data_IF_252098830147
#
_entry.id   IF_252098830147
#
_cell.length_a   1.000
_cell.length_b   1.000
_cell.length_c   1.000
_cell.angle_alpha   90.00
_cell.angle_beta   90.00
_cell.angle_gamma   90.00
#
_symmetry.space_group_name_H-M   'P 1'
#
loop_
_entity.id
_entity.type
_entity.pdbx_description
1 polymer ?
#
# COMPACT_ATOMS: atom_id res chain seq x y z
N UNK A 1 -37.19 1.87 -19.05
CA UNK A 1 -37.06 0.87 -17.51
C UNK A 1 -36.43 2.06 -16.86
N UNK A 2 -37.13 2.82 -15.63
CA UNK A 2 -36.67 3.37 -14.55
C UNK A 2 -35.50 2.46 -13.50
N UNK A 3 -34.54 2.96 -13.42
CA UNK A 3 -33.76 2.05 -12.26
C UNK A 3 -34.32 2.42 -10.92
N UNK A 4 -35.07 1.34 -9.83
CA UNK A 4 -36.00 1.61 -8.56
C UNK A 4 -34.57 1.50 -8.05
N UNK A 5 -33.72 2.74 -6.88
CA UNK A 5 -33.15 2.79 -6.20
C UNK A 5 -32.95 1.82 -4.98
N UNK A 6 -34.92 1.91 -4.28
CA UNK A 6 -34.64 0.74 -3.39
C UNK A 6 -34.67 -0.39 -3.89
N UNK A 7 -34.69 -1.18 -4.80
CA UNK A 7 -34.65 -2.35 -5.56
C UNK A 7 -33.18 -2.74 -5.32
N UNK A 8 -32.28 -1.89 -6.07
CA UNK A 8 -30.49 -1.75 -5.99
C UNK A 8 -30.31 -2.17 -4.60
N UNK A 9 -30.38 -1.26 -3.46
CA UNK A 9 -30.30 -1.27 -2.01
C UNK A 9 -30.82 -2.70 -1.65
N UNK A 10 -31.74 -3.03 -1.78
CA UNK A 10 -32.27 -4.23 -1.49
C UNK A 10 -31.31 -5.16 -2.00
N UNK A 11 -31.57 -5.55 -3.04
CA UNK A 11 -30.23 -6.78 -3.89
C UNK A 11 -28.97 -6.24 -3.31
N UNK A 12 -28.36 -5.33 -2.84
CA UNK A 12 -26.93 -5.38 -2.40
C UNK A 12 -26.37 -5.35 -1.00
N UNK A 13 -28.19 -5.09 -0.13
CA UNK A 13 -28.53 -5.87 1.36
C UNK A 13 -28.31 -7.18 1.18
N UNK A 14 -29.13 -7.81 0.39
CA UNK A 14 -29.05 -9.05 0.01
C UNK A 14 -27.88 -10.14 -0.27
N UNK A 15 -27.80 -9.49 -1.01
CA UNK A 15 -25.74 -9.87 -1.79
C UNK A 15 -24.45 -10.09 -0.55
N UNK A 16 -25.19 -8.62 0.41
CA UNK A 16 -24.13 -8.80 1.72
C UNK A 16 -24.53 -9.74 2.41
N UNK A 17 -25.85 -9.57 3.00
CA UNK A 17 -26.37 -10.34 3.86
C UNK A 17 -26.45 -11.97 3.86
N UNK A 18 -27.04 -12.36 2.69
CA UNK A 18 -26.97 -13.87 2.08
C UNK A 18 -25.67 -14.37 2.73
N UNK A 19 -24.55 -13.78 2.39
CA UNK A 19 -23.05 -14.92 2.90
C UNK A 19 -22.32 -13.70 3.65
N UNK A 20 -21.85 -14.08 4.59
CA UNK A 20 -20.36 -13.14 5.56
C UNK A 20 -19.19 -13.45 4.43
N UNK A 21 -19.80 -14.41 4.06
CA UNK A 21 -18.67 -14.86 2.48
C UNK A 21 -18.13 -13.92 1.54
N UNK A 22 -19.61 -12.93 1.08
CA UNK A 22 -19.43 -11.99 -0.15
C UNK A 22 -18.84 -11.37 0.65
N UNK A 23 -18.80 -10.10 1.86
CA UNK A 23 -18.30 -9.32 2.41
C UNK A 23 -16.44 -9.81 3.06
N UNK A 24 -16.25 -10.67 3.05
CA UNK A 24 -15.03 -11.34 3.11
C UNK A 24 -14.24 -11.90 1.63
N UNK A 25 -15.29 -11.73 0.80
CA UNK A 25 -14.71 -11.80 -0.87
C UNK A 25 -14.44 -10.41 -1.46
N UNK A 26 -15.30 -9.55 -0.74
CA UNK A 26 -14.97 -8.07 -1.77
C UNK A 26 -13.97 -7.95 -1.08
N UNK A 27 -13.73 -7.20 0.27
CA UNK A 27 -12.45 -7.44 0.86
C UNK A 27 -11.18 -7.68 0.43
N UNK A 28 -11.13 -9.16 0.03
CA UNK A 28 -10.26 -9.64 -0.30
C UNK A 28 -9.87 -9.20 -2.28
N UNK A 29 -11.14 -8.88 -2.72
CA UNK A 29 -10.78 -8.40 -3.94
C UNK A 29 -10.32 -6.91 -4.19
N UNK A 30 -10.89 -6.42 -3.03
CA UNK A 30 -10.19 -4.45 -2.94
C UNK A 30 -9.14 -4.79 -2.89
N UNK A 31 -8.32 -5.73 -2.02
CA UNK A 31 -6.83 -5.87 -1.61
C UNK A 31 -6.24 -6.96 -2.98
N UNK A 32 -6.49 -7.53 -3.89
CA UNK A 32 -5.90 -8.37 -5.07
C UNK A 32 -5.50 -7.44 -5.65
N UNK A 33 -4.17 -7.66 -6.41
CA UNK A 33 -4.10 -7.34 -7.79
C UNK A 33 -3.25 -5.56 -7.72
N UNK A 34 -3.20 -5.28 -6.34
CA UNK A 34 -1.78 -4.32 -6.02
C UNK A 34 0.10 -5.63 -6.40
N UNK A 35 0.39 -4.46 -7.08
CA UNK A 35 1.92 -5.14 -7.75
C UNK A 35 2.82 -4.90 -6.41
N UNK A 36 2.79 -4.08 -5.57
CA UNK A 36 3.41 -3.69 -4.83
C UNK A 36 3.41 -4.89 -3.59
N UNK A 37 2.06 -4.80 -3.22
CA UNK A 37 2.12 -5.91 -2.15
C UNK A 37 2.52 -7.58 -2.43
N UNK A 38 3.02 -8.07 -3.43
CA UNK A 38 3.53 -9.08 -3.71
C UNK A 38 4.71 -9.12 -3.09
N UNK A 39 5.28 -8.23 -3.66
CA UNK A 39 7.17 -8.03 -3.11
C UNK A 39 6.62 -7.34 -1.22
N UNK A 40 5.96 -7.46 -0.16
CA UNK A 40 5.74 -7.12 0.93
C UNK A 40 5.41 -8.70 1.66
N UNK A 41 5.96 -8.76 2.99
CA UNK A 41 5.22 -9.93 3.55
C UNK A 41 3.98 -9.15 4.77
N UNK A 42 2.55 -9.57 4.25
CA UNK A 42 1.67 -9.59 4.79
C UNK A 42 1.38 -9.51 6.25
N UNK A 43 1.65 -8.77 7.24
CA UNK A 43 1.46 -9.12 8.82
C UNK A 43 0.11 -8.39 9.12
N UNK A 44 -0.89 -9.13 10.18
CA UNK A 44 -1.97 -9.05 10.73
C UNK A 44 -2.04 -8.42 11.84
N UNK A 45 -2.33 -6.90 12.58
CA UNK A 45 -2.24 -7.16 13.60
C UNK A 45 -3.55 -6.44 13.99
N UNK A 46 -3.96 -5.82 15.32
CA UNK A 46 -5.62 -5.11 15.72
C UNK A 46 -4.86 -4.48 16.56
N UNK A 47 -3.77 -3.82 16.97
CA UNK A 47 -3.35 -2.62 17.25
C UNK A 47 -2.95 -1.08 15.82
N UNK A 48 -3.07 -0.42 16.28
CA UNK A 48 -2.58 0.88 15.20
C UNK A 48 -1.09 1.12 15.30
N UNK A 49 -0.67 0.29 16.22
CA UNK A 49 1.14 0.46 15.84
C UNK A 49 1.75 -0.69 15.98
N UNK A 50 2.76 -1.24 14.91
CA UNK A 50 3.36 -2.98 14.83
C UNK A 50 4.63 -2.57 15.51
N UNK A 51 4.89 -3.06 16.52
CA UNK A 51 6.53 -2.88 17.04
C UNK A 51 7.12 -4.32 16.79
N UNK A 52 8.48 -3.87 16.25
CA UNK A 52 9.09 -4.65 15.48
C UNK A 52 10.36 -4.46 16.92
N UNK A 53 11.31 -5.25 16.75
CA UNK A 53 12.87 -4.70 17.71
C UNK A 53 13.72 -5.30 16.47
N UNK A 54 14.76 -4.41 16.34
CA UNK A 54 16.43 -4.60 15.64
C UNK A 54 17.10 -5.24 16.57
N UNK A 55 17.65 -6.14 16.60
CA UNK A 55 19.03 -6.57 17.64
C UNK A 55 20.31 -6.19 16.72
N UNK A 56 21.16 -5.46 16.92
CA UNK A 56 22.60 -5.33 16.20
C UNK A 56 23.53 -5.67 17.55
N UNK A 57 24.02 -6.45 16.89
CA UNK A 57 25.56 -7.40 17.55
C UNK A 57 26.80 -6.37 17.18
N UNK A 58 27.39 -5.87 18.22
CA UNK A 58 28.92 -5.31 18.31
C UNK A 58 29.76 -6.68 17.76
N UNK A 59 31.07 -6.78 17.32
CA UNK A 59 32.02 -7.76 17.23
C UNK A 59 32.21 -8.67 18.25
N UNK A 60 31.71 -9.81 18.40
CA UNK A 60 32.17 -10.60 19.90
C UNK A 60 33.32 -11.35 19.46
N UNK A 61 33.88 -11.93 18.17
CA UNK A 61 35.54 -12.58 18.08
C UNK A 61 36.73 -11.98 18.72
N UNK A 62 37.19 -12.53 19.85
CA UNK A 62 38.66 -11.87 19.90
C UNK A 62 39.71 -12.48 20.13
N UNK A 63 40.86 -13.12 20.14
CA UNK A 63 41.78 -13.62 20.67
C UNK A 63 41.69 -14.07 21.78
N UNK A 64 42.05 -15.79 21.79
CA UNK A 64 42.28 -16.37 23.04
C UNK A 64 42.91 -15.67 24.54
N UNK A 65 42.07 -15.75 25.70
CA UNK A 65 42.77 -15.06 26.28
C UNK A 65 42.28 -16.20 27.72
N UNK A 66 43.32 -15.94 28.73
CA UNK A 66 42.65 -17.00 30.10
C UNK A 66 41.63 -16.10 31.02
N UNK A 67 41.83 -15.02 31.22
CA UNK A 67 41.17 -14.02 31.88
C UNK A 67 39.46 -13.97 31.00
N UNK A 68 38.44 -13.67 31.83
CA UNK A 68 37.25 -13.08 31.38
C UNK A 68 37.34 -11.53 30.85
N UNK A 69 36.58 -11.27 29.59
CA UNK A 69 36.64 -9.83 28.96
C UNK A 69 35.92 -10.13 28.28
N UNK A 70 35.03 -9.14 28.52
CA UNK A 70 33.81 -9.09 28.04
C UNK A 70 33.98 -8.07 26.89
N UNK A 71 33.74 -8.57 25.48
CA UNK A 71 33.75 -7.70 24.41
C UNK A 71 32.42 -8.16 23.28
N UNK A 72 31.86 -6.45 22.60
CA UNK A 72 30.90 -6.92 22.26
C UNK A 72 29.57 -6.40 23.18
N UNK A 73 28.71 -6.24 22.49
CA UNK A 73 27.59 -5.78 23.49
C UNK A 73 25.77 -6.37 22.14
N UNK A 74 24.88 -6.23 22.85
CA UNK A 74 23.46 -6.38 21.67
C UNK A 74 22.83 -4.77 22.07
N UNK A 75 22.84 -4.04 21.02
CA UNK A 75 21.74 -2.85 21.30
C UNK A 75 20.47 -3.63 20.33
N UNK A 76 19.38 -3.26 20.95
CA UNK A 76 18.18 -3.52 21.21
C UNK A 76 17.36 -2.24 20.49
N UNK A 77 17.43 -1.91 19.56
CA UNK A 77 16.40 -0.48 18.73
C UNK A 77 14.82 -0.75 18.71
N UNK A 78 14.04 -0.43 19.41
CA UNK A 78 12.67 -0.55 18.68
C UNK A 78 12.35 -0.19 17.40
N UNK A 79 11.77 -0.70 16.42
CA UNK A 79 11.17 0.16 15.26
C UNK A 79 9.63 0.15 15.50
N UNK A 80 8.67 1.11 14.44
CA UNK A 80 7.35 0.87 14.39
C UNK A 80 6.52 1.26 13.42
N UNK A 81 6.26 0.48 13.18
CA UNK A 81 5.00 0.29 11.95
C UNK A 81 3.94 0.82 12.24
N UNK A 82 3.40 2.26 11.88
CA UNK A 82 2.35 2.82 11.82
C UNK A 82 0.72 2.12 10.79
N UNK A 83 -0.29 1.91 11.16
CA UNK A 83 -1.39 1.91 10.57
C UNK A 83 -2.17 2.57 10.50
N UNK A 84 -1.95 3.22 9.16
CA UNK A 84 -3.46 4.10 8.81
C UNK A 84 -4.51 3.71 8.15
N UNK A 85 -5.67 4.57 8.22
CA UNK A 85 -7.23 3.97 8.37
C UNK A 85 -7.82 4.76 7.06
N UNK A 86 -8.26 4.36 5.99
CA UNK A 86 -8.27 5.06 4.59
C UNK A 86 -9.81 4.46 4.69
N UNK A 87 -11.19 5.73 4.25
CA UNK A 87 -11.95 5.48 3.90
C UNK A 87 -12.39 6.36 2.44
N UNK A 88 -13.33 5.59 1.65
CA UNK A 88 -13.96 5.94 0.48
C UNK A 88 -15.35 6.31 0.91
N UNK A 89 -15.62 7.72 0.37
CA UNK A 89 -16.79 8.78 0.70
C UNK A 89 -17.23 8.71 -0.51
N UNK A 90 -18.17 7.64 -1.00
CA UNK A 90 -18.84 8.50 -2.92
C UNK A 90 -20.16 8.27 -3.07
N UNK A 91 -20.79 9.16 -3.69
CA UNK A 91 -22.42 9.28 -4.16
C UNK A 91 -22.39 8.77 -5.79
N UNK A 92 -23.27 8.25 -6.43
CA UNK A 92 -23.51 8.15 -7.44
C UNK A 92 -24.61 7.82 -8.23
N UNK A 93 -25.40 8.53 -8.77
CA UNK A 93 -26.55 8.53 -9.55
C UNK A 93 -27.05 7.20 -10.95
N UNK A 94 -27.64 6.10 -9.92
CA UNK A 94 -27.79 4.73 -10.95
C UNK A 94 -27.75 5.13 -12.58
N UNK A 95 -28.85 5.92 -12.70
CA UNK A 95 -28.89 6.35 -14.45
C UNK A 95 -27.68 6.89 -14.93
N UNK A 96 -27.14 7.49 -14.10
CA UNK A 96 -25.74 7.87 -15.20
C UNK A 96 -24.97 6.84 -15.35
N UNK A 97 -24.62 5.68 -14.60
CA UNK A 97 -23.90 4.24 -14.93
C UNK A 97 -24.41 3.45 -15.50
N UNK A 98 -25.94 3.29 -15.90
CA UNK A 98 -27.04 2.46 -16.41
C UNK A 98 -26.35 1.86 -17.73
N UNK A 99 -26.29 2.95 -18.93
CA UNK A 99 -26.03 2.32 -20.26
C UNK A 99 -24.38 1.68 -20.07
N UNK A 100 -23.51 1.98 -19.24
CA UNK A 100 -22.21 1.52 -19.42
C UNK A 100 -22.55 0.29 -18.68
N UNK A 101 -23.30 -0.12 -17.57
CA UNK A 101 -23.49 -1.35 -17.00
C UNK A 101 -24.44 -1.79 -17.72
N UNK A 102 -25.51 -2.11 -18.85
CA UNK A 102 -26.08 -2.57 -19.27
C UNK A 102 -25.44 -2.93 -20.77
N UNK A 103 -24.17 -2.33 -21.12
CA UNK A 103 -23.40 -2.38 -22.27
C UNK A 103 -22.33 -3.44 -21.77
N UNK A 104 -21.41 -3.24 -20.72
CA UNK A 104 -21.04 -4.20 -19.51
C UNK A 104 -21.74 -5.84 -20.24
N UNK A 105 -22.95 -5.71 -19.67
CA UNK A 105 -23.52 -7.06 -20.03
C UNK A 105 -23.64 -7.67 -20.91
N UNK A 106 -24.10 -6.91 -22.02
CA UNK A 106 -23.91 -7.25 -23.05
C UNK A 106 -23.12 -7.78 -24.00
N UNK A 107 -21.62 -6.90 -23.51
CA UNK A 107 -20.52 -7.56 -24.39
C UNK A 107 -19.91 -9.06 -23.39
N UNK A 108 -20.17 -8.97 -22.54
CA UNK A 108 -19.86 -10.26 -21.54
C UNK A 108 -20.64 -11.69 -21.55
N UNK A 109 -22.21 -11.06 -22.31
CA UNK A 109 -23.22 -11.85 -21.75
C UNK A 109 -23.71 -12.63 -21.07
N UNK A 110 -23.57 -11.73 -19.84
CA UNK A 110 -24.00 -11.94 -18.67
C UNK A 110 -25.37 -11.42 -17.81
N UNK A 111 -25.75 -12.11 -17.09
CA UNK A 111 -27.04 -11.31 -16.89
C UNK A 111 -27.09 -10.43 -15.35
N UNK A 112 -28.44 -10.01 -15.24
CA UNK A 112 -28.93 -9.12 -14.38
C UNK A 112 -28.66 -9.84 -12.96
N UNK A 113 -28.91 -10.82 -12.91
CA UNK A 113 -28.89 -11.87 -11.69
C UNK A 113 -27.11 -12.11 -10.55
N UNK A 114 -26.08 -12.41 -11.74
CA UNK A 114 -25.20 -12.63 -11.65
C UNK A 114 -24.21 -11.20 -11.67
N UNK A 115 -24.46 -10.19 -12.25
CA UNK A 115 -24.05 -9.25 -11.99
C UNK A 115 -24.58 -8.08 -11.71
N UNK A 116 -25.20 -8.02 -10.65
CA UNK A 116 -26.28 -6.71 -10.08
C UNK A 116 -25.07 -5.35 -10.37
N UNK A 117 -25.92 -4.17 -10.50
CA UNK A 117 -25.53 -2.85 -10.84
C UNK A 117 -24.18 -2.66 -9.96
N UNK A 118 -24.78 -2.64 -8.14
CA UNK A 118 -23.49 -2.40 -7.24
C UNK A 118 -22.27 -3.48 -7.40
N UNK A 119 -22.77 -4.55 -7.84
CA UNK A 119 -20.94 -5.38 -7.63
C UNK A 119 -20.27 -5.31 -8.89
N UNK A 120 -20.85 -4.75 -10.19
CA UNK A 120 -19.95 -4.27 -11.51
C UNK A 120 -19.49 -2.79 -11.16
N UNK A 121 -20.21 -2.21 -10.44
CA UNK A 121 -19.73 -0.94 -9.84
C UNK A 121 -18.24 -0.88 -9.02
N UNK A 122 -18.68 -2.10 -8.01
CA UNK A 122 -17.44 -2.66 -7.30
C UNK A 122 -15.79 -2.88 -7.64
N UNK A 123 -16.56 -4.08 -8.43
CA UNK A 123 -15.82 -5.11 -9.15
C UNK A 123 -14.76 -4.38 -10.59
N UNK A 124 -15.56 -3.27 -11.26
CA UNK A 124 -14.87 -2.78 -12.47
C UNK A 124 -14.56 -1.26 -12.40
N UNK A 125 -15.13 -0.91 -11.40
CA UNK A 125 -14.86 0.79 -11.15
C UNK A 125 -14.16 0.90 -10.02
N UNK A 126 -14.38 0.61 -8.73
CA UNK A 126 -14.11 1.19 -7.51
C UNK A 126 -12.44 0.50 -6.97
N UNK A 127 -12.71 -0.79 -7.61
CA UNK A 127 -11.10 -1.86 -7.32
C UNK A 127 -10.35 -1.41 -7.81
N UNK A 128 -10.54 -0.62 -9.43
CA UNK A 128 -9.50 -0.53 -10.24
C UNK A 128 -8.78 1.04 -9.83
N UNK A 129 -9.38 2.28 -9.45
CA UNK A 129 -9.09 3.37 -9.20
C UNK A 129 -8.42 2.95 -7.73
N UNK A 130 -9.16 2.37 -6.68
CA UNK A 130 -8.42 2.02 -5.34
C UNK A 130 -7.03 1.70 -4.98
N UNK A 131 -6.74 0.68 -6.36
CA UNK A 131 -5.37 -0.39 -6.23
C UNK A 131 -4.48 1.08 -7.09
N UNK A 132 -4.97 1.72 -8.01
CA UNK A 132 -4.44 3.09 -8.44
C UNK A 132 -4.13 3.78 -7.53
N UNK A 133 -4.95 4.29 -6.49
CA UNK A 133 -4.86 5.16 -5.98
C UNK A 133 -3.99 5.33 -5.33
N UNK A 134 -3.66 3.58 -4.56
CA UNK A 134 -2.86 3.15 -3.37
C UNK A 134 -1.43 2.80 -4.17
N UNK A 135 -1.10 2.10 -5.07
CA UNK A 135 0.15 2.18 -5.71
C UNK A 135 0.65 3.39 -6.00
N UNK A 136 -0.01 4.72 -6.36
CA UNK A 136 0.79 5.71 -7.37
C UNK A 136 1.09 6.62 -5.81
N UNK A 137 -0.20 7.15 -5.60
CA UNK A 137 -0.61 8.30 -4.10
C UNK A 137 -0.09 7.71 -2.85
N UNK A 138 -0.59 6.42 -2.35
CA UNK A 138 0.04 6.29 -0.96
C UNK A 138 1.33 5.20 -0.61
N UNK A 139 1.26 4.55 -1.56
CA UNK A 139 2.08 3.55 -1.47
C UNK A 139 3.80 4.43 -1.31
N UNK A 140 3.94 4.84 -2.63
CA UNK A 140 5.25 5.74 -2.81
C UNK A 140 5.30 6.88 -2.44
N UNK A 141 4.00 7.83 -2.69
CA UNK A 141 5.07 8.99 -2.71
C UNK A 141 3.79 9.48 -1.18
N UNK A 142 3.27 8.78 -0.88
CA UNK A 142 2.58 9.22 0.32
C UNK A 142 3.15 10.24 1.60
N UNK A 143 2.44 11.09 2.09
CA UNK A 143 2.91 12.00 3.31
C UNK A 143 1.69 12.28 4.06
N UNK A 144 1.69 11.57 5.28
CA UNK A 144 0.26 11.36 6.18
C UNK A 144 1.00 12.89 6.42
N UNK A 145 -0.72 13.16 6.27
CA UNK A 145 -1.25 14.48 7.29
C UNK A 145 -2.74 14.05 7.94
N UNK A 146 -3.00 14.67 9.20
CA UNK A 146 -4.33 14.39 10.17
C UNK A 146 -5.43 14.90 9.08
N UNK A 147 -6.32 14.20 8.93
CA UNK A 147 -7.54 14.72 8.44
C UNK A 147 -8.60 16.12 8.94
N UNK A 148 -9.02 17.04 8.22
CA UNK A 148 -9.91 17.87 8.94
C UNK A 148 -11.21 17.66 9.13
N UNK A 149 -11.54 17.47 9.83
CA UNK A 149 -13.18 17.32 10.19
C UNK A 149 -14.14 18.21 8.89
N UNK A 150 -15.37 17.22 8.02
CA UNK A 150 -15.88 17.81 7.05
C UNK A 150 -15.04 18.60 5.64
N UNK A 151 -13.75 18.23 5.53
CA UNK A 151 -13.12 18.41 4.54
C UNK A 151 -12.25 16.98 3.77
N UNK A 152 -12.56 17.02 2.24
CA UNK A 152 -12.24 16.16 1.73
C UNK A 152 -10.70 15.90 1.53
N UNK A 153 -9.32 15.30 2.37
CA UNK A 153 -8.49 14.58 2.45
C UNK A 153 -7.81 15.71 1.10
N UNK A 154 -6.51 15.65 0.77
CA UNK A 154 -5.93 15.85 -0.29
C UNK A 154 -5.26 14.24 -0.55
N UNK A 155 -5.23 14.32 -1.68
CA UNK A 155 -4.72 12.85 -2.37
C UNK A 155 -2.93 12.91 -2.33
N UNK A 156 -2.49 11.81 -1.37
CA UNK A 156 -1.65 10.82 -1.36
C UNK A 156 -1.50 11.76 0.38
N UNK A 157 -2.20 11.70 1.13
CA UNK A 157 -1.88 12.30 2.20
C UNK A 157 -2.22 10.94 3.63
N UNK A 158 -2.86 9.81 2.98
CA UNK A 158 -3.62 9.04 3.84
C UNK A 158 -2.58 8.08 4.75
N UNK A 159 -1.19 8.40 4.19
CA UNK A 159 -0.09 7.40 4.80
C UNK A 159 1.03 7.82 4.46
N UNK A 160 2.14 7.35 5.50
CA UNK A 160 3.59 7.54 4.95
C UNK A 160 3.94 6.41 3.92
N UNK A 161 4.10 6.69 2.90
CA UNK A 161 4.61 6.21 1.76
C UNK A 161 6.36 5.77 1.41
N UNK A 162 6.66 4.89 0.65
CA UNK A 162 8.26 4.26 0.80
C UNK A 162 9.28 5.41 0.78
N UNK A 163 9.14 6.00 -0.11
CA UNK A 163 9.89 7.26 -0.40
C UNK A 163 9.86 8.41 1.29
N UNK A 164 9.40 8.41 1.61
CA UNK A 164 9.26 9.07 2.93
C UNK A 164 10.05 8.32 4.24
N UNK A 165 9.97 7.07 4.11
CA UNK A 165 10.07 6.40 4.77
C UNK A 165 11.76 5.90 4.72
N UNK A 166 12.08 5.86 3.20
CA UNK A 166 13.96 5.90 2.92
C UNK A 166 14.24 6.79 2.92
N UNK A 167 13.77 8.35 3.13
CA UNK A 167 14.21 9.50 3.59
C UNK A 167 14.86 9.86 4.67
N UNK A 168 13.74 9.41 5.79
CA UNK A 168 14.13 9.19 6.81
C UNK A 168 15.16 7.89 7.73
N UNK A 169 15.16 7.09 6.83
CA UNK A 169 16.25 6.36 6.83
C UNK A 169 17.80 6.71 6.12
N UNK A 170 17.69 7.63 5.58
CA UNK A 170 18.77 8.13 4.90
C UNK A 170 19.49 9.53 6.25
N UNK A 171 18.14 10.07 6.57
CA UNK A 171 18.12 11.03 7.96
C UNK A 171 18.73 10.88 8.70
N UNK A 172 18.27 9.82 9.20
CA UNK A 172 19.28 8.71 10.41
C UNK A 172 20.22 7.85 10.43
N UNK A 173 20.77 7.93 9.08
CA UNK A 173 21.87 7.09 8.62
C UNK A 173 21.70 5.67 8.95
N UNK A 174 20.86 5.33 9.23
CA UNK A 174 19.79 3.35 8.99
C UNK A 174 20.30 2.99 7.33
N UNK A 175 20.34 3.87 6.48
CA UNK A 175 20.39 3.34 4.86
C UNK A 175 21.88 4.43 4.79
N UNK A 176 22.41 4.02 4.27
CA UNK A 176 23.60 4.39 3.22
C UNK A 176 22.81 4.92 2.10
N UNK A 177 23.24 6.41 1.57
CA UNK A 177 22.76 6.78 0.43
C UNK A 177 23.81 6.93 -0.71
N UNK A 178 24.03 6.65 -1.85
CA UNK A 178 24.95 6.36 -2.93
C UNK A 178 24.62 7.69 -3.88
N UNK A 179 25.20 8.84 -3.74
CA UNK A 179 25.27 10.23 -4.25
C UNK A 179 25.33 10.15 -5.56
N UNK A 180 25.47 10.18 -6.60
CA UNK A 180 25.91 10.19 -7.64
C UNK A 180 25.60 11.19 -8.57
N UNK A 181 25.75 12.62 -7.67
CA UNK A 181 25.33 13.79 -8.16
C UNK A 181 23.65 14.13 -8.84
N UNK A 182 23.98 15.19 -9.75
CA UNK A 182 23.13 15.91 -10.69
C UNK A 182 22.94 15.04 -12.09
N UNK A 183 21.81 14.21 -12.54
CA UNK A 183 21.98 13.88 -13.88
C UNK A 183 22.11 14.40 -14.90
N UNK A 184 23.54 14.44 -15.76
CA UNK A 184 23.47 15.07 -16.79
C UNK A 184 23.85 13.97 -18.02
N UNK A 185 23.24 15.01 -19.11
CA UNK A 185 23.25 14.49 -20.36
C UNK A 185 24.39 13.42 -20.93
N UNK A 186 25.46 14.31 -20.59
CA UNK A 186 26.82 14.00 -21.44
C UNK A 186 27.82 12.79 -20.46
N UNK A 187 27.17 12.76 -18.97
CA UNK A 187 27.78 11.99 -18.22
C UNK A 187 26.78 10.87 -17.82
N UNK A 188 26.02 10.42 -18.27
CA UNK A 188 25.38 9.61 -17.58
C UNK A 188 25.72 8.17 -17.73
N UNK A 189 26.43 7.48 -18.48
CA UNK A 189 27.05 6.48 -18.71
C UNK A 189 27.89 6.25 -17.50
N UNK A 190 28.53 7.07 -17.23
CA UNK A 190 29.77 7.10 -16.20
C UNK A 190 29.06 6.80 -14.75
N UNK A 191 27.36 8.31 -15.03
CA UNK A 191 27.26 8.25 -13.33
C UNK A 191 26.14 6.85 -12.79
N UNK A 192 26.07 5.96 -13.96
CA UNK A 192 25.29 5.00 -13.85
C UNK A 192 26.07 3.35 -13.22
N UNK A 193 27.58 3.88 -13.92
CA UNK A 193 28.71 2.86 -13.86
C UNK A 193 28.83 3.23 -12.24
N UNK A 194 29.10 4.40 -11.94
CA UNK A 194 29.65 4.48 -11.05
C UNK A 194 28.44 4.49 -9.86
N UNK A 195 27.33 4.46 -9.83
CA UNK A 195 26.34 3.82 -9.20
C UNK A 195 26.78 2.64 -8.90
N UNK A 196 26.41 1.94 -10.23
CA UNK A 196 26.18 0.18 -9.65
C UNK A 196 27.51 -0.01 -8.83
N UNK A 197 29.13 0.70 -9.02
CA UNK A 197 30.10 0.25 -8.25
C UNK A 197 30.30 0.09 -6.30
N UNK A 198 29.30 1.71 -6.44
CA UNK A 198 29.21 2.07 -5.35
C UNK A 198 27.95 1.30 -4.26
N UNK A 199 26.98 0.86 -5.29
CA UNK A 199 26.39 0.08 -4.24
C UNK A 199 27.00 -1.37 -4.12
N UNK A 200 27.85 -2.01 -5.38
CA UNK A 200 28.29 -3.15 -5.07
C UNK A 200 29.13 -3.08 -3.78
N UNK A 201 29.81 -2.17 -3.30
CA UNK A 201 30.92 -1.64 -2.67
C UNK A 201 30.24 -1.96 -1.04
N UNK A 202 29.12 -1.12 -0.92
CA UNK A 202 28.31 -0.88 0.47
C UNK A 202 27.53 -2.19 0.64
N UNK A 203 27.27 -3.54 -0.39
CA UNK A 203 26.29 -4.18 -0.52
C UNK A 203 26.63 -6.02 -0.53
N UNK A 204 28.01 -5.43 -0.46
CA UNK A 204 29.01 -6.81 -0.27
C UNK A 204 29.45 -7.07 1.32
#
# INVERSE_FOLDING_TARGET
MSINITSIVTEFGAYYESAGQNKSRILRMLTQGREFTQYCTPMKTDDTIFRLSNASFNTLVQPFQKAFTQKGGVTIVPNEIRVFHHKIDDEFYPDDIKASWLGFLAMNNVNREEWPLVKWMVEEYYRKQIDRDMELLEYFNGVYAAPSVGVAGVDGTGMDGIKKLLQAGVDDSTINSVNIGALATETIFDQVEAFSDAIAEVYQ
#
